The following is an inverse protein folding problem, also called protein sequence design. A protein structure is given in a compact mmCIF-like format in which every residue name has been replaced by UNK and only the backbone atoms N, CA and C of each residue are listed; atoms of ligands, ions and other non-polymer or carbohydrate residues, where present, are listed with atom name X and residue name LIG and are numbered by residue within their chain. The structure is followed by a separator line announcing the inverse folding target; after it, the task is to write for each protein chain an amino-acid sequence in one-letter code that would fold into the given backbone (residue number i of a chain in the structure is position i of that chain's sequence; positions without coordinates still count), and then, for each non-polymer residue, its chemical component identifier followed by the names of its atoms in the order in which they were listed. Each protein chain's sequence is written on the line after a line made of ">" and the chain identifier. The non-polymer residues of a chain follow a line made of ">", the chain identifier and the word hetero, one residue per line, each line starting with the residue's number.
data_IF_754600379381
#
_entry.id   IF_754600379381
#
_cell.length_a   1.000
_cell.length_b   1.000
_cell.length_c   1.000
_cell.angle_alpha   90.00
_cell.angle_beta   90.00
_cell.angle_gamma   90.00
#
_symmetry.space_group_name_H-M   'P 1'
#
loop_
_entity.id
_entity.type
_entity.pdbx_description
1 polymer ?
#
# COMPACT_ATOMS: atom_id res chain seq x y z
N UNK A 1 14.95 0.07 12.81
CA UNK A 1 13.68 -0.19 13.33
C UNK A 1 12.99 -0.28 12.21
N UNK A 2 12.76 -1.64 11.83
CA UNK A 2 11.73 -1.11 10.68
C UNK A 2 9.99 -0.77 10.99
N UNK A 3 9.88 0.14 10.45
CA UNK A 3 7.76 -0.06 11.18
C UNK A 3 7.03 -1.15 10.37
N UNK A 4 5.99 -1.51 10.81
CA UNK A 4 5.34 -2.34 10.35
C UNK A 4 4.47 -1.71 9.36
N UNK A 5 4.03 -2.28 7.89
CA UNK A 5 3.30 -1.76 7.44
C UNK A 5 2.36 -2.09 7.08
N UNK A 6 0.84 -1.04 6.87
CA UNK A 6 -0.51 -2.07 6.42
C UNK A 6 -0.73 -1.60 4.58
N UNK A 7 -0.43 -3.36 4.18
CA UNK A 7 -0.39 -3.16 2.35
C UNK A 7 -1.70 -3.75 1.86
N UNK A 8 -2.39 -3.18 1.33
CA UNK A 8 -3.13 -3.86 0.32
C UNK A 8 -3.03 -4.42 -1.00
N UNK A 9 -2.76 -5.48 -1.34
CA UNK A 9 -2.38 -6.20 -3.10
C UNK A 9 -3.50 -6.25 -3.41
N UNK A 10 -3.82 -5.65 -4.90
CA UNK A 10 -5.27 -5.47 -5.90
C UNK A 10 -4.66 -6.32 -6.97
N UNK A 11 -5.03 -7.60 -7.36
CA UNK A 11 -4.38 -8.25 -8.48
C UNK A 11 -4.97 -9.56 -8.77
N UNK A 12 -5.60 -9.41 -10.42
CA UNK A 12 -6.41 -10.82 -10.54
C UNK A 12 -5.50 -12.37 -10.32
N UNK A 13 -3.95 -11.70 -10.60
CA UNK A 13 -3.60 -12.83 -10.46
C UNK A 13 -3.32 -13.54 -8.83
N UNK A 14 -3.79 -14.77 -8.94
CA UNK A 14 -3.76 -15.82 -7.57
C UNK A 14 -2.18 -15.81 -7.23
N UNK A 15 -1.12 -16.63 -8.21
CA UNK A 15 -0.05 -16.47 -7.68
C UNK A 15 0.61 -15.11 -7.48
N UNK A 16 0.61 -14.19 -7.86
CA UNK A 16 0.94 -12.62 -7.33
C UNK A 16 0.48 -12.43 -5.85
N UNK A 17 -0.62 -12.88 -5.36
CA UNK A 17 -1.47 -12.29 -4.76
C UNK A 17 -0.48 -13.18 -3.46
N UNK A 18 -0.67 -14.53 -4.09
CA UNK A 18 0.34 -15.43 -3.02
C UNK A 18 1.42 -15.02 -2.50
N UNK A 19 2.43 -14.95 -3.67
CA UNK A 19 3.89 -14.58 -3.73
C UNK A 19 3.97 -13.32 -2.62
N UNK A 20 3.20 -12.33 -3.06
CA UNK A 20 3.21 -11.13 -2.69
C UNK A 20 2.99 -10.99 -0.75
N UNK A 21 1.78 -12.00 -0.87
CA UNK A 21 1.01 -12.23 0.77
C UNK A 21 2.38 -12.61 1.45
N UNK A 22 3.18 -13.91 1.02
CA UNK A 22 4.01 -14.89 2.18
C UNK A 22 5.18 -13.75 1.93
N UNK A 23 5.55 -13.11 0.93
CA UNK A 23 6.91 -12.31 1.24
C UNK A 23 6.78 -10.85 2.37
N UNK A 24 5.99 -10.29 2.63
CA UNK A 24 5.54 -9.12 2.83
C UNK A 24 4.97 -9.59 3.87
N UNK A 25 4.36 -10.78 4.56
CA UNK A 25 3.94 -11.35 5.99
C UNK A 25 5.18 -11.50 6.96
N UNK A 26 6.65 -12.44 6.00
CA UNK A 26 7.49 -12.67 6.32
C UNK A 26 8.46 -11.51 6.85
N UNK A 27 8.33 -10.83 6.53
CA UNK A 27 8.55 -9.33 6.77
C UNK A 27 7.99 -8.31 7.93
N UNK A 28 7.11 -9.25 8.26
CA UNK A 28 6.38 -8.75 9.45
C UNK A 28 5.66 -7.45 8.94
N UNK A 29 5.07 -7.66 8.01
CA UNK A 29 4.28 -6.64 7.50
C UNK A 29 2.27 -6.84 7.51
N UNK A 30 1.54 -6.38 7.89
CA UNK A 30 0.32 -6.30 7.69
C UNK A 30 -0.30 -6.60 6.16
N UNK A 31 -0.68 -7.44 5.55
CA UNK A 31 -1.51 -7.96 4.13
C UNK A 31 -2.55 -7.99 3.83
N UNK A 32 -3.43 -7.30 3.16
CA UNK A 32 -4.40 -7.99 2.95
C UNK A 32 -4.79 -7.58 1.12
N UNK A 33 -5.27 -9.06 0.93
CA UNK A 33 -5.24 -9.05 -0.41
C UNK A 33 -6.56 -9.06 -1.53
N UNK A 34 -6.70 -8.88 -2.27
CA UNK A 34 -8.07 -8.57 -3.15
C UNK A 34 -8.02 -8.56 -4.85
N UNK A 35 -8.90 -9.66 -5.52
CA UNK A 35 -9.39 -9.78 -6.51
C UNK A 35 -10.02 -8.24 -7.45
N UNK A 36 -10.62 -8.12 -6.81
CA UNK A 36 -12.06 -7.36 -6.88
C UNK A 36 -11.93 -5.42 -6.35
N UNK A 37 -11.11 -4.82 -7.47
CA UNK A 37 -11.50 -3.31 -6.93
C UNK A 37 -12.48 -2.71 -6.13
N UNK A 38 -13.98 -3.01 -6.25
CA UNK A 38 -14.56 -2.97 -5.22
C UNK A 38 -14.51 -3.36 -3.88
N UNK A 39 -14.29 -4.17 -3.75
CA UNK A 39 -14.06 -5.00 -2.36
C UNK A 39 -12.87 -4.44 -1.59
N UNK A 40 -11.61 -4.04 -2.76
CA UNK A 40 -10.51 -3.38 -2.04
C UNK A 40 -10.65 -2.14 -1.39
N UNK A 41 -11.65 -1.20 -2.26
CA UNK A 41 -12.01 -0.02 -2.02
C UNK A 41 -13.50 0.24 -0.67
N UNK A 42 -14.06 -0.94 -0.96
CA UNK A 42 -14.44 -1.40 0.59
C UNK A 42 -13.93 -1.05 1.81
N UNK A 43 -12.75 -1.85 1.36
CA UNK A 43 -11.80 -2.16 2.99
C UNK A 43 -11.28 -1.00 3.25
N UNK A 44 -10.80 -0.41 2.11
CA UNK A 44 -10.05 1.02 2.31
C UNK A 44 -11.39 2.00 3.18
N UNK A 45 -12.45 2.20 2.78
CA UNK A 45 -13.47 3.26 3.18
C UNK A 45 -14.00 2.63 5.29
N UNK A 46 -13.93 1.46 5.11
CA UNK A 46 -13.93 0.80 6.18
C UNK A 46 -12.87 1.13 7.37
N UNK A 47 -11.67 0.95 6.69
CA UNK A 47 -10.79 0.48 7.81
C UNK A 47 -9.59 1.47 7.79
N UNK A 48 -9.97 2.62 6.90
CA UNK A 48 -9.15 3.66 6.36
C UNK A 48 -8.01 3.42 5.20
N UNK A 49 -6.71 4.16 5.39
CA UNK A 49 -6.11 4.74 4.51
C UNK A 49 -5.32 2.96 4.73
N UNK A 50 -4.14 2.19 3.78
CA UNK A 50 -3.60 1.48 3.99
C UNK A 50 -1.75 2.26 3.80
N UNK A 51 -0.75 2.25 4.26
CA UNK A 51 0.35 2.37 4.21
C UNK A 51 0.92 2.01 2.18
N UNK A 52 0.74 0.80 1.69
CA UNK A 52 1.30 1.05 0.69
C UNK A 52 0.00 -0.10 -0.62
N UNK A 53 -0.20 0.73 -1.33
CA UNK A 53 -1.01 -0.41 -2.42
C UNK A 53 -0.31 -1.02 -3.63
N UNK A 54 -0.49 -1.86 -3.33
CA UNK A 54 0.20 -2.66 -4.86
C UNK A 54 -1.37 -3.12 -5.61
N UNK A 55 -0.68 -2.57 -6.80
CA UNK A 55 -2.01 -2.64 -7.76
C UNK A 55 -1.42 -3.27 -8.96
N UNK A 56 -2.10 -4.30 -9.35
CA UNK A 56 -2.12 -4.61 -11.05
C UNK A 56 -3.62 -3.88 -11.78
N UNK A 57 -2.55 -3.75 -12.90
CA UNK A 57 -3.60 -2.60 -13.84
C UNK A 57 -4.83 -3.37 -14.75
N UNK A 58 -4.14 -4.55 -14.90
CA UNK A 58 -5.80 -5.21 -15.61
C UNK A 58 -7.16 -6.10 -14.74
N UNK A 59 -7.92 -5.54 -14.59
CA UNK A 59 -8.82 -5.70 -12.96
C UNK A 59 -10.04 -5.98 -13.64
N UNK A 60 -11.07 -6.35 -13.17
CA UNK A 60 -12.26 -7.13 -14.35
C UNK A 60 -13.22 -6.14 -13.95
N UNK A 61 -12.78 -5.50 -13.78
CA UNK A 61 -14.77 -4.77 -13.07
C UNK A 61 -14.73 -2.95 -13.50
N UNK A 62 -13.04 -2.33 -13.13
CA UNK A 62 -12.59 -1.32 -12.97
C UNK A 62 -10.61 -1.45 -13.58
N UNK A 63 -10.17 -0.32 -14.06
CA UNK A 63 -9.34 -0.41 -14.82
C UNK A 63 -8.13 0.07 -13.64
N UNK A 64 -7.08 -0.48 -13.40
CA UNK A 64 -5.86 -0.14 -12.04
C UNK A 64 -5.92 1.04 -12.48
N UNK A 65 -5.84 1.73 -13.64
CA UNK A 65 -5.80 3.46 -14.00
C UNK A 65 -7.04 4.07 -13.26
N UNK A 66 -8.30 3.70 -13.48
CA UNK A 66 -9.26 4.41 -12.82
C UNK A 66 -9.40 4.45 -11.37
N UNK A 67 -8.98 2.98 -10.86
CA UNK A 67 -8.39 2.81 -9.10
C UNK A 67 -7.60 4.01 -8.95
N UNK A 68 -6.54 4.04 -9.64
CA UNK A 68 -5.60 5.28 -9.15
C UNK A 68 -5.91 6.59 -9.29
N UNK A 69 -7.01 7.09 -10.25
CA UNK A 69 -7.66 8.08 -10.48
C UNK A 69 -8.51 8.50 -9.08
N UNK A 70 -9.29 7.80 -8.97
CA UNK A 70 -10.19 7.62 -8.05
C UNK A 70 -9.35 8.12 -6.61
N UNK A 71 -8.28 7.08 -6.10
CA UNK A 71 -7.65 7.30 -5.03
C UNK A 71 -7.02 8.35 -5.53
N UNK A 72 -6.44 9.42 -6.30
CA UNK A 72 -5.83 10.48 -6.14
C UNK A 72 -6.82 11.69 -6.35
N UNK A 73 -8.04 11.30 -6.34
CA UNK A 73 -9.42 12.65 -6.02
C UNK A 73 -9.54 12.47 -4.85
N UNK A 74 -9.59 11.73 -4.16
CA UNK A 74 -10.09 11.64 -2.17
C UNK A 74 -8.81 11.35 -1.94
N UNK A 75 -9.03 12.75 -0.87
CA UNK A 75 -8.14 13.06 0.16
C UNK A 75 -7.89 11.96 1.54
N UNK A 76 -8.98 11.86 1.28
CA UNK A 76 -8.59 10.61 2.76
C UNK A 76 -7.22 9.50 2.49
N UNK A 77 -6.71 9.38 1.38
CA UNK A 77 -6.28 8.47 0.51
C UNK A 77 -5.05 8.58 -0.14
N UNK A 78 -4.66 10.12 -0.03
CA UNK A 78 -3.45 10.90 -0.06
C UNK A 78 -1.60 10.23 0.52
N UNK A 79 -2.07 9.79 1.27
CA UNK A 79 -1.35 9.26 2.51
C UNK A 79 -0.62 7.81 1.88
N UNK A 80 -1.67 7.64 0.73
CA UNK A 80 -0.76 6.11 0.51
C UNK A 80 -0.39 6.28 -0.68
N UNK A 81 0.82 5.16 -0.72
CA UNK A 81 1.55 5.08 -1.44
C UNK A 81 1.37 3.93 -2.68
N UNK A 82 0.87 4.26 -3.82
CA UNK A 82 0.32 3.54 -4.89
C UNK A 82 1.59 2.83 -5.39
N UNK A 83 1.84 1.44 -5.80
CA UNK A 83 2.83 0.86 -7.00
C UNK A 83 2.13 0.15 -7.59
N UNK A 84 2.42 0.40 -8.82
CA UNK A 84 1.47 -0.51 -10.17
C UNK A 84 2.38 -1.84 -10.09
N UNK A 85 1.66 -2.65 -10.48
CA UNK A 85 2.53 -4.09 -11.23
C UNK A 85 2.11 -4.51 -12.88
N UNK A 86 3.45 -4.29 -13.28
CA UNK A 86 3.18 -4.35 -14.97
C UNK A 86 3.24 -5.71 -15.79
N UNK A 87 2.53 -6.09 -16.21
CA UNK A 87 2.80 -7.13 -16.91
C UNK A 87 4.26 -7.03 -18.05
N UNK A 88 5.29 -7.83 -18.20
CA UNK A 88 6.62 -7.84 -19.10
C UNK A 88 5.73 -7.62 -20.38
N UNK A 89 4.54 -7.53 -20.46
CA UNK A 89 4.21 -7.33 -22.36
C UNK A 89 3.98 -5.51 -22.11
N UNK A 90 3.87 -5.25 -21.27
CA UNK A 90 3.51 -3.58 -20.80
C UNK A 90 4.80 -3.08 -21.43
N UNK A 91 4.91 -2.22 -22.55
CA UNK A 91 5.28 -1.04 -22.78
C UNK A 91 5.86 0.42 -21.63
N UNK A 92 6.97 1.31 -22.36
CA UNK A 92 6.97 2.31 -22.08
C UNK A 92 6.19 3.16 -21.80
N UNK A 93 4.66 3.01 -22.38
CA UNK A 93 3.97 4.23 -22.68
C UNK A 93 3.07 3.51 -21.54
N UNK A 94 2.51 2.30 -21.06
CA UNK A 94 1.56 1.81 -19.82
C UNK A 94 2.41 2.29 -18.68
N UNK A 95 3.70 2.39 -18.39
CA UNK A 95 4.48 2.31 -17.52
C UNK A 95 4.44 4.42 -17.43
N UNK A 96 4.32 4.61 -18.65
CA UNK A 96 4.28 6.34 -18.13
C UNK A 96 3.03 6.74 -17.80
N UNK A 97 2.02 5.97 -18.27
CA UNK A 97 0.44 6.17 -18.41
C UNK A 97 -0.17 6.00 -16.68
N UNK A 98 0.73 4.96 -15.83
CA UNK A 98 0.60 4.19 -14.66
C UNK A 98 1.13 5.72 -13.93
N UNK A 99 2.45 6.40 -13.87
CA UNK A 99 2.85 7.06 -13.31
C UNK A 99 2.30 8.39 -13.22
N UNK A 100 1.37 8.82 -14.55
CA UNK A 100 0.63 10.05 -15.06
C UNK A 100 -0.58 9.80 -14.00
N UNK A 101 -0.82 8.51 -13.78
CA UNK A 101 -2.42 8.39 -13.21
C UNK A 101 -2.13 8.55 -11.57
N UNK A 102 -1.09 8.74 -11.05
CA UNK A 102 -0.59 8.44 -9.47
C UNK A 102 0.34 7.37 -9.38
N UNK A 103 1.02 6.43 -10.34
CA UNK A 103 1.32 5.22 -9.37
C UNK A 103 3.23 6.24 -8.75
N UNK A 104 3.48 5.62 -7.90
CA UNK A 104 4.71 6.49 -7.21
C UNK A 104 5.93 5.47 -8.07
N UNK A 105 5.42 4.08 -7.78
CA UNK A 105 6.58 3.33 -8.40
C UNK A 105 6.38 2.71 -9.48
N UNK A 106 6.65 1.90 -10.15
CA UNK A 106 5.83 0.65 -11.38
C UNK A 106 6.99 -0.43 -11.15
N UNK A 107 6.34 -1.47 -11.02
CA UNK A 107 7.09 -3.16 -10.75
C UNK A 107 6.68 -3.61 -12.01
N UNK A 108 7.73 -4.54 -12.85
CA UNK A 108 7.45 -5.37 -13.69
C UNK A 108 7.37 -6.34 -13.36
N UNK A 109 6.68 -7.66 -13.64
CA UNK A 109 6.74 -9.29 -13.12
C UNK A 109 7.92 -9.68 -14.78
N UNK A 110 8.53 -10.47 -14.06
CA UNK A 110 7.81 -11.27 -12.59
C UNK A 110 8.66 -11.07 -11.43
N UNK A 111 8.34 -10.90 -10.19
CA UNK A 111 8.10 -10.31 -9.17
C UNK A 111 9.40 -10.92 -8.10
N UNK A 112 10.22 -10.15 -8.20
CA UNK A 112 11.57 -10.89 -7.63
C UNK A 112 11.36 -10.61 -5.83
N UNK A 113 11.76 -11.19 -4.95
CA UNK A 113 11.56 -11.45 -3.85
C UNK A 113 12.51 -10.03 -3.36
N UNK A 114 13.52 -10.08 -3.35
CA UNK A 114 14.86 -9.17 -2.76
C UNK A 114 14.63 -8.19 -3.90
N UNK A 115 13.92 -7.36 -4.40
CA UNK A 115 13.17 -6.27 -5.11
C UNK A 115 12.07 -5.69 -4.28
N UNK A 116 11.01 -6.92 -4.03
CA UNK A 116 10.12 -6.51 -2.89
C UNK A 116 10.83 -6.35 -1.72
N UNK A 117 11.51 -6.96 -1.28
CA UNK A 117 11.70 -6.24 0.43
C UNK A 117 12.67 -5.27 0.12
N UNK A 118 13.39 -5.07 -0.97
CA UNK A 118 14.11 -4.07 -0.12
C UNK A 118 13.53 -2.63 -0.86
N UNK A 119 12.31 -2.76 -1.60
CA UNK A 119 11.46 -1.37 -2.09
C UNK A 119 9.98 -1.28 -0.95
N UNK A 120 9.45 -2.51 0.15
CA UNK A 120 8.63 -2.02 1.12
C UNK A 120 9.60 -1.71 2.45
N UNK A 121 10.96 -1.93 2.49
CA UNK A 121 11.77 -1.86 3.47
C UNK A 121 12.14 -0.19 3.80
N UNK A 122 12.59 0.33 2.26
CA UNK A 122 12.39 1.48 2.21
C UNK A 122 11.56 2.58 2.50
N UNK A 123 10.72 2.00 2.05
CA UNK A 123 9.20 2.39 2.65
C UNK A 123 9.18 3.15 4.13
N UNK A 124 9.32 1.44 4.79
CA UNK A 124 9.17 1.44 6.43
C UNK A 124 10.32 2.05 7.23
N UNK A 125 11.50 2.25 6.35
CA UNK A 125 12.45 2.86 6.94
C UNK A 125 12.00 4.61 7.06
N UNK A 126 11.41 5.02 5.58
CA UNK A 126 11.10 6.54 5.78
C UNK A 126 10.16 6.80 6.75
N UNK A 127 8.82 6.19 6.54
CA UNK A 127 8.30 6.18 7.63
C UNK A 127 8.40 6.15 9.23
N UNK A 128 9.28 5.50 9.80
CA UNK A 128 10.18 5.46 10.62
C UNK A 128 10.30 6.63 11.16
N UNK A 129 11.35 7.36 9.91
CA UNK A 129 11.81 8.42 10.10
C UNK A 129 11.04 9.20 10.15
N UNK A 130 10.33 9.56 9.22
CA UNK A 130 9.53 10.57 9.53
C UNK A 130 8.54 10.90 10.46
N UNK A 131 8.33 9.97 11.10
CA UNK A 131 7.23 9.54 12.69
C UNK A 131 8.42 10.31 13.48
N UNK A 132 9.86 10.03 13.45
CA UNK A 132 10.64 10.41 14.60
C UNK A 132 10.85 12.28 14.19
N UNK A 133 10.63 12.49 13.20
CA UNK A 133 11.33 13.60 12.93
C UNK A 133 10.31 14.80 13.17
N UNK A 134 8.93 14.35 13.27
CA UNK A 134 7.73 15.85 13.68
C UNK A 134 7.12 15.35 15.01
N UNK A 135 7.96 16.23 15.39
CA UNK A 135 7.52 16.29 17.47
C UNK A 135 5.58 16.33 17.32
N UNK A 136 5.21 17.14 16.76
CA UNK A 136 3.47 16.62 16.92
C UNK A 136 2.92 15.54 16.30
N UNK A 137 3.42 14.20 15.87
CA UNK A 137 3.00 13.45 15.85
C UNK A 137 3.40 12.16 17.37
N UNK A 138 4.77 12.46 17.25
CA UNK A 138 4.76 11.83 18.66
C UNK A 138 3.94 12.50 19.70
N UNK A 139 3.46 13.51 19.85
CA UNK A 139 3.15 14.30 21.24
C UNK A 139 1.50 13.48 20.90
N UNK A 140 0.79 13.64 19.76
CA UNK A 140 -0.27 12.92 19.35
C UNK A 140 -0.65 11.34 19.88
N UNK A 141 0.68 10.78 19.45
CA UNK A 141 0.40 9.06 19.85
C UNK A 141 0.68 8.95 21.43
N UNK A 142 1.48 9.61 22.48
CA UNK A 142 1.72 9.84 23.57
C UNK A 142 0.26 10.00 24.47
N UNK A 143 -0.41 11.21 24.04
CA UNK A 143 -1.86 11.27 24.53
C UNK A 143 -3.37 10.30 24.12
N UNK A 144 -2.54 10.11 22.97
CA UNK A 144 -3.83 9.04 22.72
C UNK A 144 -3.56 7.47 23.52
N UNK A 145 -2.56 7.40 24.18
CA UNK A 145 -1.93 6.02 25.09
C UNK A 145 -2.33 6.14 26.30
N UNK A 146 -2.18 7.61 26.60
CA UNK A 146 -2.72 8.29 27.77
C UNK A 146 -4.28 8.27 27.92
N UNK A 147 -4.69 8.51 27.00
CA UNK A 147 -6.22 8.35 26.89
C UNK A 147 -6.82 7.02 26.76
N UNK A 148 -5.87 5.95 26.32
CA UNK A 148 -6.77 4.76 26.40
C UNK A 148 -5.87 3.90 27.64
N UNK A 149 -5.14 4.42 28.21
CA UNK A 149 -4.94 3.70 29.80
C UNK A 149 -5.73 4.08 30.77
N UNK A 150 -6.18 5.08 30.70
CA UNK A 150 -7.24 6.03 31.77
C UNK A 150 -8.41 5.04 31.25
N UNK A 151 -9.02 4.71 30.41
CA UNK A 151 -10.03 3.85 29.89
C UNK A 151 -10.25 2.92 30.52
N UNK A 152 -9.07 1.94 30.83
CA UNK A 152 -8.74 0.65 30.97
C UNK A 152 -9.15 0.23 32.27
N UNK A 153 -8.95 1.97 33.40
CA UNK A 153 -8.76 1.38 34.79
C UNK A 153 -10.25 2.05 35.42
N UNK A 154 -11.26 2.22 34.63
CA UNK A 154 -12.55 2.21 34.77
C UNK A 154 -13.57 0.97 34.83
#
# INVERSE_FOLDING_TARGET
>A
MKGQLRIIVLDTSPTTRKILEVILQREGHLVACFDDPLEALRALFRHGPADLLLLGLDLPTMDGFDVLKYLRGEPRFHSMVPIALLSERDGILVRLKARLAGAQLVVTKPLVRQQIVALVSSYACQRASAQASNPLTASASHQEREAASCLERE
#
